data_IF_996257092733
#
_entry.id   IF_996257092733
#
_cell.length_a   1.000
_cell.length_b   1.000
_cell.length_c   1.000
_cell.angle_alpha   90.00
_cell.angle_beta   90.00
_cell.angle_gamma   90.00
#
_symmetry.space_group_name_H-M   'P 1'
#
loop_
_entity.id
_entity.type
_entity.pdbx_description
1 polymer ?
#
# COMPACT_ATOMS: atom_id res chain seq x y z
N UNK A 1 -67.75 -23.97 26.84
CA UNK A 1 -66.64 -23.27 27.86
C UNK A 1 -65.31 -23.52 27.14
N UNK A 2 -64.82 -23.27 26.06
CA UNK A 2 -63.41 -23.62 25.51
C UNK A 2 -62.46 -21.95 25.71
N UNK A 3 -61.52 -22.25 26.57
CA UNK A 3 -60.83 -21.33 26.96
C UNK A 3 -59.80 -21.10 25.88
N UNK A 4 -59.77 -20.04 24.74
CA UNK A 4 -58.64 -19.65 24.63
C UNK A 4 -57.14 -18.69 25.55
N UNK A 5 -56.03 -19.79 24.63
CA UNK A 5 -54.41 -19.41 25.76
C UNK A 5 -53.97 -18.15 24.16
N UNK A 6 -54.13 -16.93 25.03
CA UNK A 6 -53.44 -16.31 23.73
C UNK A 6 -51.76 -16.25 24.28
N UNK A 7 -51.21 -16.91 23.33
CA UNK A 7 -49.40 -17.18 23.89
C UNK A 7 -49.03 -15.23 23.66
N UNK A 8 -48.68 -14.45 24.44
CA UNK A 8 -47.42 -13.29 24.49
C UNK A 8 -46.23 -13.87 24.36
N UNK A 9 -45.61 -13.71 22.89
CA UNK A 9 -44.17 -13.72 22.23
C UNK A 9 -43.91 -12.14 23.05
N UNK A 10 -43.07 -12.51 24.49
CA UNK A 10 -41.87 -11.87 24.57
C UNK A 10 -40.86 -11.22 23.94
N UNK A 11 -40.84 -10.58 22.49
CA UNK A 11 -39.90 -9.98 21.73
C UNK A 11 -38.84 -9.54 22.63
N UNK A 12 -37.90 -9.84 23.20
CA UNK A 12 -36.21 -9.38 23.51
C UNK A 12 -36.13 -8.76 22.96
N UNK A 13 -35.98 -7.56 22.78
CA UNK A 13 -35.24 -6.54 21.57
C UNK A 13 -33.97 -5.91 22.29
N UNK A 14 -33.14 -7.27 21.79
CA UNK A 14 -31.31 -6.97 21.92
C UNK A 14 -31.17 -5.86 21.28
N UNK A 15 -30.88 -4.67 21.84
CA UNK A 15 -30.48 -3.49 21.41
C UNK A 15 -28.99 -3.92 21.06
N UNK A 16 -28.78 -4.45 19.47
CA UNK A 16 -27.31 -4.29 19.17
C UNK A 16 -26.44 -3.09 19.37
N UNK A 17 -25.52 -3.58 20.98
CA UNK A 17 -24.57 -2.39 21.32
C UNK A 17 -24.22 -1.73 19.66
N UNK A 18 -24.10 -0.64 19.60
CA UNK A 18 -23.36 0.19 18.58
C UNK A 18 -22.10 -0.15 18.45
N UNK A 19 -21.50 -0.58 17.73
CA UNK A 19 -19.83 -1.22 17.27
C UNK A 19 -19.10 -0.30 17.74
N UNK A 20 -18.18 -0.28 18.43
CA UNK A 20 -16.99 0.76 19.15
C UNK A 20 -16.40 1.36 17.33
N UNK A 21 -16.58 2.75 17.84
CA UNK A 21 -15.63 3.40 17.06
C UNK A 21 -14.09 3.10 16.32
N UNK A 22 -14.13 2.91 15.35
CA UNK A 22 -12.87 2.26 15.16
C UNK A 22 -11.38 3.08 15.39
N UNK A 23 -11.74 4.68 15.61
CA UNK A 23 -10.71 5.47 15.99
C UNK A 23 -10.39 5.15 17.36
N UNK A 24 -11.35 5.06 18.06
CA UNK A 24 -11.28 4.94 19.84
C UNK A 24 -10.22 3.18 20.15
N UNK A 25 -11.03 2.45 19.57
CA UNK A 25 -10.19 1.23 19.33
C UNK A 25 -8.77 1.20 18.13
N UNK A 26 -8.24 1.72 17.80
CA UNK A 26 -7.37 2.19 17.50
C UNK A 26 -6.22 2.67 17.84
N UNK A 27 -6.42 3.60 18.94
CA UNK A 27 -5.95 4.69 19.37
C UNK A 27 -5.45 3.55 20.81
N UNK A 28 -6.55 2.75 21.64
CA UNK A 28 -6.03 2.31 22.63
C UNK A 28 -4.48 0.94 22.36
N UNK A 29 -4.70 1.02 20.59
CA UNK A 29 -3.78 -0.18 20.20
C UNK A 29 -2.48 0.68 19.97
N UNK A 30 -2.55 2.18 20.11
CA UNK A 30 -1.22 3.15 20.26
C UNK A 30 -1.32 3.61 21.36
N UNK A 31 -1.11 3.34 22.37
CA UNK A 31 -0.84 3.44 23.66
C UNK A 31 0.83 3.78 24.11
N UNK A 32 1.14 4.91 24.51
CA UNK A 32 2.80 4.93 24.79
C UNK A 32 3.48 3.86 24.88
N UNK A 33 2.93 3.02 25.84
CA UNK A 33 4.04 2.14 25.78
C UNK A 33 3.83 0.77 24.35
N UNK A 34 2.95 1.35 23.82
CA UNK A 34 2.65 0.34 22.08
C UNK A 34 3.90 0.66 20.87
N UNK A 35 4.40 2.21 21.01
CA UNK A 35 5.18 2.80 19.97
C UNK A 35 5.73 3.59 20.83
N UNK A 36 6.62 3.63 22.11
CA UNK A 36 7.68 4.36 21.76
C UNK A 36 8.52 3.34 22.62
N UNK A 37 9.97 3.27 22.21
CA UNK A 37 10.72 2.59 23.16
C UNK A 37 10.94 2.49 24.40
N UNK A 38 11.39 1.78 25.06
CA UNK A 38 11.18 1.09 26.55
C UNK A 38 12.46 1.53 27.20
N UNK A 39 13.44 2.00 26.37
CA UNK A 39 14.74 3.00 26.91
C UNK A 39 15.58 3.80 25.73
N UNK A 40 16.18 4.23 26.34
CA UNK A 40 16.97 5.37 25.36
C UNK A 40 17.37 5.19 23.74
N UNK A 41 17.08 6.30 23.15
CA UNK A 41 17.44 5.78 21.65
C UNK A 41 17.99 6.85 20.84
N UNK A 42 18.75 6.99 19.96
CA UNK A 42 19.27 7.78 19.31
C UNK A 42 18.69 8.37 18.42
N UNK A 43 17.31 8.16 18.07
CA UNK A 43 16.40 8.41 16.89
C UNK A 43 15.39 9.32 17.51
N UNK A 44 15.28 10.37 16.35
CA UNK A 44 14.27 11.19 16.80
C UNK A 44 12.93 10.45 16.51
N UNK A 45 12.40 10.22 17.05
CA UNK A 45 11.35 9.16 18.07
C UNK A 45 9.89 10.05 17.80
N UNK A 46 8.84 9.72 17.01
CA UNK A 46 7.52 11.07 17.19
C UNK A 46 7.03 10.76 18.35
N UNK A 47 5.81 11.91 18.79
CA UNK A 47 5.50 11.58 20.28
C UNK A 47 4.04 10.70 20.12
N UNK A 48 3.82 10.14 21.01
CA UNK A 48 2.94 8.90 21.24
C UNK A 48 1.46 9.67 20.60
N UNK A 49 1.28 10.75 20.67
CA UNK A 49 0.16 11.98 20.55
C UNK A 49 0.04 11.70 18.74
N UNK A 50 1.14 11.57 18.19
CA UNK A 50 1.17 11.92 16.77
C UNK A 50 0.54 10.62 16.02
N UNK A 51 0.73 9.21 16.26
CA UNK A 51 0.65 7.98 16.38
C UNK A 51 -1.19 8.18 16.61
N UNK A 52 -1.63 8.53 17.44
CA UNK A 52 -3.29 8.76 17.83
C UNK A 52 -3.74 9.33 17.08
N UNK A 53 -3.23 10.87 16.67
CA UNK A 53 -3.85 11.66 15.61
C UNK A 53 -4.06 11.25 14.18
N UNK A 54 -3.23 10.42 13.97
CA UNK A 54 -2.47 10.13 12.75
C UNK A 54 -3.85 8.82 12.39
N UNK A 55 -4.20 7.88 13.54
CA UNK A 55 -5.21 6.61 13.32
C UNK A 55 -6.39 7.80 13.31
N UNK A 56 -6.92 8.66 13.95
CA UNK A 56 -8.19 9.77 14.08
C UNK A 56 -8.46 9.96 12.56
N UNK A 57 -7.17 10.43 12.16
CA UNK A 57 -7.12 11.39 10.98
C UNK A 57 -7.61 9.93 9.82
N UNK A 58 -7.38 8.67 9.77
CA UNK A 58 -7.66 7.81 9.17
C UNK A 58 -9.11 7.29 9.36
N UNK A 59 -9.50 7.09 10.47
CA UNK A 59 -10.36 6.64 10.79
C UNK A 59 -11.66 7.62 10.57
N UNK A 60 -11.37 9.08 10.45
CA UNK A 60 -12.69 9.68 10.38
C UNK A 60 -12.51 9.89 8.45
N UNK A 61 -11.29 9.77 7.98
CA UNK A 61 -10.99 10.43 6.25
C UNK A 61 -10.85 8.85 5.61
N UNK A 62 -10.11 7.91 6.17
CA UNK A 62 -10.15 6.66 5.54
C UNK A 62 -11.04 6.16 4.99
N UNK A 63 -11.09 5.30 3.35
CA UNK A 63 -12.22 4.72 3.28
C UNK A 63 -11.94 3.16 2.49
N UNK A 64 -12.29 2.26 2.26
CA UNK A 64 -11.82 1.49 1.62
C UNK A 64 -11.41 1.24 0.16
N UNK A 65 -10.37 1.06 -0.26
CA UNK A 65 -10.30 0.89 -1.76
C UNK A 65 -11.26 -0.06 -2.34
N UNK A 66 -12.07 0.27 -3.40
CA UNK A 66 -13.49 -0.77 -3.64
C UNK A 66 -12.95 -1.47 -4.85
N UNK A 67 -12.89 -2.88 -4.52
CA UNK A 67 -12.67 -4.18 -5.60
C UNK A 67 -14.37 -3.86 -6.35
N UNK A 68 -13.97 -3.74 -8.00
CA UNK A 68 -15.35 -4.04 -8.59
C UNK A 68 -15.03 -5.17 -9.82
N UNK A 69 -16.33 -6.04 -10.01
CA UNK A 69 -15.87 -6.99 -11.22
C UNK A 69 -17.08 -6.56 -12.04
N UNK A 70 -16.77 -6.66 -13.28
CA UNK A 70 -17.95 -6.14 -14.39
C UNK A 70 -17.13 -6.46 -15.71
N UNK A 71 -18.19 -5.71 -16.76
CA UNK A 71 -18.24 -5.65 -17.83
C UNK A 71 -17.37 -4.16 -18.24
N UNK A 72 -15.92 -3.54 -18.62
CA UNK A 72 -15.85 -2.39 -18.96
C UNK A 72 -15.75 -2.28 -20.52
N UNK A 73 -16.31 -1.12 -20.81
CA UNK A 73 -16.72 -1.13 -22.40
C UNK A 73 -16.12 0.65 -22.14
N UNK A 74 -15.04 0.17 -23.44
CA UNK A 74 -13.82 1.69 -23.79
C UNK A 74 -14.18 2.59 -24.91
N UNK A 75 -13.81 3.64 -24.85
CA UNK A 75 -14.06 4.04 -26.14
C UNK A 75 -13.56 2.48 -27.93
N UNK A 76 -14.47 3.37 -28.65
CA UNK A 76 -14.03 2.62 -29.85
C UNK A 76 -14.96 1.16 -29.92
N UNK A 77 -15.36 0.81 -28.69
CA UNK A 77 -16.44 0.17 -29.27
C UNK A 77 -15.81 -1.47 -27.88
N UNK A 78 -14.67 -1.17 -27.68
CA UNK A 78 -13.65 -2.72 -27.43
C UNK A 78 -14.83 -2.63 -25.85
N UNK A 79 -14.40 -4.06 -25.48
CA UNK A 79 -15.32 -4.89 -24.46
C UNK A 79 -14.73 -5.45 -23.55
N UNK A 80 -14.70 -5.74 -22.16
CA UNK A 80 -13.62 -6.28 -21.31
C UNK A 80 -14.95 -7.14 -20.16
N UNK A 81 -15.36 -8.50 -20.27
CA UNK A 81 -16.08 -9.34 -19.30
C UNK A 81 -15.31 -9.36 -18.17
N UNK A 82 -15.71 -9.57 -16.93
CA UNK A 82 -14.84 -10.09 -15.74
C UNK A 82 -13.39 -9.42 -15.04
N UNK A 83 -13.58 -8.03 -15.70
CA UNK A 83 -12.64 -7.53 -15.10
C UNK A 83 -12.56 -7.15 -13.29
N UNK A 84 -11.78 -7.31 -12.62
CA UNK A 84 -11.40 -6.68 -11.58
C UNK A 84 -10.75 -5.42 -11.36
N UNK A 85 -11.29 -4.48 -11.01
CA UNK A 85 -10.80 -3.28 -10.88
C UNK A 85 -10.30 -2.83 -9.94
N UNK A 86 -9.59 -2.24 -8.94
CA UNK A 86 -9.30 -1.71 -8.16
C UNK A 86 -9.71 -0.27 -8.52
N UNK A 87 -10.95 0.60 -7.77
CA UNK A 87 -11.34 1.94 -8.01
C UNK A 87 -11.27 3.01 -6.90
N UNK A 88 -10.02 3.63 -6.76
CA UNK A 88 -9.26 4.35 -6.19
C UNK A 88 -9.36 6.15 -6.09
N UNK A 89 -10.17 6.48 -5.11
CA UNK A 89 -10.75 7.83 -5.20
C UNK A 89 -9.22 8.82 -4.63
N UNK A 90 -8.70 10.26 -5.82
CA UNK A 90 -7.70 10.80 -5.02
C UNK A 90 -8.44 11.80 -4.70
N UNK A 91 -6.78 12.83 -3.84
CA UNK A 91 -7.52 14.01 -3.10
C UNK A 91 -8.33 14.99 -3.93
N UNK A 92 -8.17 14.94 -4.98
CA UNK A 92 -8.95 16.07 -6.39
C UNK A 92 -10.23 15.50 -6.53
N UNK A 93 -10.86 13.82 -6.07
CA UNK A 93 -12.05 13.78 -6.21
C UNK A 93 -12.22 13.51 -7.49
N UNK A 94 -11.49 12.85 -8.30
CA UNK A 94 -10.85 12.05 -9.37
C UNK A 94 -10.74 10.80 -9.25
N UNK A 95 -10.53 9.79 -9.77
CA UNK A 95 -10.59 8.18 -9.49
C UNK A 95 -9.12 7.47 -10.15
N UNK A 96 -8.13 6.76 -9.66
CA UNK A 96 -7.84 5.98 -9.92
C UNK A 96 -8.37 4.76 -10.87
N UNK A 97 -8.12 3.69 -11.80
CA UNK A 97 -8.97 2.52 -12.01
C UNK A 97 -7.81 1.45 -12.11
N UNK A 98 -7.85 0.64 -11.61
CA UNK A 98 -5.98 -0.17 -11.43
C UNK A 98 -6.92 -1.63 -12.29
N UNK A 99 -5.77 -2.32 -12.69
CA UNK A 99 -6.31 -3.22 -12.73
C UNK A 99 -6.27 -4.46 -11.47
N UNK A 100 -6.82 -5.23 -10.87
CA UNK A 100 -6.93 -5.93 -9.52
C UNK A 100 -6.73 -7.56 -9.93
N UNK A 101 -7.16 -8.00 -10.67
CA UNK A 101 -6.81 -9.14 -11.20
C UNK A 101 -6.21 -9.19 -12.75
N UNK A 102 -4.95 -9.65 -13.08
CA UNK A 102 -4.12 -9.68 -14.59
C UNK A 102 -5.13 -10.32 -15.34
N UNK A 103 -5.52 -9.51 -16.22
CA UNK A 103 -6.94 -10.04 -17.20
C UNK A 103 -5.54 -10.96 -18.19
N UNK A 104 -6.60 -11.68 -18.95
CA UNK A 104 -5.68 -12.41 -20.18
C UNK A 104 -4.99 -11.47 -20.62
N UNK A 105 -3.57 -12.11 -21.12
CA UNK A 105 -2.39 -11.10 -21.64
C UNK A 105 -2.67 -10.02 -22.53
N UNK A 106 -3.58 -10.75 -23.67
CA UNK A 106 -4.42 -9.45 -24.39
C UNK A 106 -5.28 -8.20 -23.98
N UNK A 107 -6.00 -8.53 -23.00
CA UNK A 107 -6.84 -7.51 -22.34
C UNK A 107 -6.14 -6.69 -21.58
N UNK A 108 -4.75 -7.16 -21.01
CA UNK A 108 -3.93 -5.77 -20.63
C UNK A 108 -3.42 -5.51 -21.08
N UNK A 109 -3.35 -5.27 -22.38
CA UNK A 109 -2.31 -4.43 -23.34
C UNK A 109 -3.71 -3.37 -23.65
N UNK A 110 -4.72 -3.77 -23.99
CA UNK A 110 -5.68 -2.63 -24.63
C UNK A 110 -6.38 -2.20 -23.50
N UNK A 111 -6.50 -2.45 -22.00
CA UNK A 111 -6.60 -1.88 -21.00
C UNK A 111 -5.91 -0.79 -20.58
N UNK A 112 -4.61 -1.24 -20.57
CA UNK A 112 -3.49 -0.02 -20.32
C UNK A 112 -3.64 1.58 -20.26
N UNK A 113 -4.34 1.52 -21.33
CA UNK A 113 -4.45 3.28 -21.91
C UNK A 113 -5.87 3.83 -21.26
N UNK A 114 -6.15 2.93 -20.29
CA UNK A 114 -7.19 3.09 -19.45
C UNK A 114 -7.38 3.47 -17.87
N UNK A 115 -6.54 2.79 -17.84
CA UNK A 115 -5.85 2.12 -16.40
C UNK A 115 -4.70 3.17 -15.70
N UNK A 116 -5.46 4.12 -15.25
CA UNK A 116 -4.41 6.09 -15.18
C UNK A 116 -5.04 6.53 -14.18
N UNK A 117 -4.88 7.78 -13.36
CA UNK A 117 -5.40 8.34 -12.49
C UNK A 117 -6.45 9.73 -13.67
N UNK A 118 -6.97 10.14 -13.06
CA UNK A 118 -7.71 11.36 -13.41
C UNK A 118 -8.83 11.42 -13.73
N UNK A 119 -9.59 10.23 -13.63
CA UNK A 119 -11.26 9.89 -14.31
C UNK A 119 -12.05 10.42 -13.29
N UNK A 120 -13.05 11.35 -13.85
CA UNK A 120 -14.23 11.77 -13.24
C UNK A 120 -15.61 10.99 -13.01
N UNK A 121 -16.22 10.54 -11.73
CA UNK A 121 -17.17 9.85 -11.76
C UNK A 121 -18.47 10.22 -12.48
N UNK A 122 -19.18 10.85 -13.36
CA UNK A 122 -19.98 11.13 -14.22
C UNK A 122 -21.61 10.80 -13.80
N UNK A 123 -21.44 9.31 -13.31
CA UNK A 123 -22.94 8.31 -13.25
C UNK A 123 -22.54 7.56 -12.60
N UNK A 124 -23.72 7.33 -12.10
CA UNK A 124 -24.09 6.05 -10.57
C UNK A 124 -22.98 6.20 -9.56
N UNK A 125 -22.86 5.63 -8.77
CA UNK A 125 -22.64 5.52 -7.26
C UNK A 125 -21.54 4.15 -6.87
N UNK A 126 -20.86 4.38 -6.45
CA UNK A 126 -19.63 3.50 -5.76
C UNK A 126 -20.54 2.83 -4.68
N UNK A 127 -20.72 4.01 -3.83
CA UNK A 127 -21.11 3.39 -2.50
C UNK A 127 -22.73 2.34 -2.87
N UNK A 128 -23.18 3.03 -3.92
CA UNK A 128 -24.64 2.50 -3.89
C UNK A 128 -24.31 0.76 -4.72
N UNK A 129 -24.75 -0.49 -4.05
CA UNK A 129 -24.59 -1.72 -4.16
C UNK A 129 -24.71 -2.03 -5.81
N UNK A 130 -23.87 -3.36 -6.29
CA UNK A 130 -23.88 -3.41 -7.54
C UNK A 130 -24.59 -3.69 -8.83
N UNK A 131 -25.34 -2.92 -9.15
CA UNK A 131 -26.45 -2.77 -10.22
C UNK A 131 -26.12 -1.60 -11.40
N UNK A 132 -25.77 -0.53 -11.13
CA UNK A 132 -26.04 0.51 -11.88
C UNK A 132 -24.78 0.98 -12.60
N UNK A 133 -24.71 1.21 -13.70
CA UNK A 133 -23.36 1.54 -14.69
C UNK A 133 -22.88 2.57 -14.16
N UNK A 134 -21.65 2.40 -14.04
CA UNK A 134 -20.53 3.45 -13.64
C UNK A 134 -20.02 4.34 -14.88
N UNK A 135 -19.77 5.70 -15.02
CA UNK A 135 -19.59 6.02 -16.14
C UNK A 135 -18.57 6.97 -15.82
N UNK A 136 -17.15 7.23 -16.18
CA UNK A 136 -15.85 7.65 -15.67
C UNK A 136 -16.01 8.51 -17.26
N UNK A 137 -15.00 9.63 -16.90
CA UNK A 137 -14.18 10.86 -18.02
C UNK A 137 -13.33 11.67 -17.61
N UNK A 138 -12.86 11.16 -18.69
CA UNK A 138 -11.35 11.93 -18.55
C UNK A 138 -10.44 12.89 -20.15
N UNK A 139 -9.90 13.87 -20.09
CA UNK A 139 -10.20 14.72 -21.18
C UNK A 139 -11.08 14.37 -22.71
N UNK A 140 -12.32 14.55 -22.34
CA UNK A 140 -13.80 14.03 -23.20
C UNK A 140 -13.69 12.59 -23.57
N UNK A 141 -12.79 11.55 -23.31
CA UNK A 141 -13.19 10.23 -23.23
C UNK A 141 -13.87 9.37 -22.01
N UNK A 142 -14.59 8.28 -22.52
CA UNK A 142 -15.44 7.89 -21.63
C UNK A 142 -15.59 6.31 -21.34
N UNK A 143 -15.67 6.07 -20.48
CA UNK A 143 -15.04 4.45 -20.16
C UNK A 143 -16.74 4.01 -19.55
N UNK A 144 -17.07 3.08 -19.34
CA UNK A 144 -18.40 2.80 -19.08
C UNK A 144 -18.04 1.49 -18.25
N UNK A 145 -18.42 1.42 -16.87
CA UNK A 145 -18.07 0.20 -16.09
C UNK A 145 -19.82 -0.24 -15.12
N UNK A 146 -20.02 -1.47 -15.98
CA UNK A 146 -21.25 -2.27 -15.44
C UNK A 146 -20.75 -3.51 -14.09
N UNK A 147 -21.01 -2.89 -13.01
CA UNK A 147 -20.48 -3.86 -12.19
C UNK A 147 -21.49 -5.36 -11.92
N UNK A 148 -20.59 -6.58 -12.02
CA UNK A 148 -21.76 -7.74 -11.38
C UNK A 148 -21.50 -7.71 -9.91
N UNK A 149 -20.25 -7.46 -9.46
CA UNK A 149 -20.15 -7.07 -7.93
C UNK A 149 -19.10 -6.20 -7.85
N UNK A 150 -19.47 -5.16 -6.43
CA UNK A 150 -18.88 -4.34 -6.02
C UNK A 150 -18.17 -4.58 -4.37
N UNK A 151 -17.60 -4.21 -3.83
CA UNK A 151 -17.09 -4.95 -2.61
C UNK A 151 -17.86 -4.06 -1.01
N UNK A 152 -18.05 -4.73 -0.53
CA UNK A 152 -19.21 -3.61 -0.12
C UNK A 152 -18.22 -2.20 1.38
N UNK A 153 -18.57 -1.53 1.78
CA UNK A 153 -18.41 -0.45 2.34
C UNK A 153 -18.44 -1.04 3.86
N UNK A 154 -17.10 -0.94 3.93
CA UNK A 154 -16.69 -1.49 6.04
C UNK A 154 -15.90 -0.50 6.09
N UNK A 155 -16.66 0.11 7.64
CA UNK A 155 -15.82 0.67 8.52
C UNK A 155 -14.03 0.15 8.80
N UNK A 156 -12.96 0.84 8.24
CA UNK A 156 -11.89 -0.07 8.91
C UNK A 156 -11.71 -0.17 9.76
N UNK A 157 -10.80 -1.50 9.65
CA UNK A 157 -10.66 -2.63 10.49
C UNK A 157 -9.81 -1.79 11.78
N UNK A 158 -10.03 -1.89 12.82
CA UNK A 158 -8.87 -1.13 14.09
C UNK A 158 -7.59 -1.73 13.76
N UNK A 159 -7.36 -2.77 14.28
CA UNK A 159 -6.00 -3.43 13.84
C UNK A 159 -5.04 -2.97 12.42
N UNK A 160 -6.24 -3.03 12.10
CA UNK A 160 -5.13 -2.38 10.18
C UNK A 160 -5.66 -0.92 10.21
N UNK A 161 -6.33 -0.23 10.62
CA UNK A 161 -5.96 1.27 11.42
C UNK A 161 -4.85 1.59 12.23
N UNK A 162 -4.26 0.61 12.84
CA UNK A 162 -3.82 1.02 13.86
C UNK A 162 -2.14 0.88 13.47
N UNK A 163 -2.09 -0.61 12.90
CA UNK A 163 -0.53 -0.91 11.94
C UNK A 163 -0.51 0.26 10.67
N UNK A 164 -1.31 0.71 9.96
CA UNK A 164 -1.37 1.81 9.15
C UNK A 164 -0.65 3.29 9.63
N UNK A 165 -1.49 3.33 10.95
CA UNK A 165 -1.51 4.56 11.55
C UNK A 165 0.57 4.52 11.79
N UNK A 166 1.11 3.36 12.60
CA UNK A 166 1.96 3.13 13.05
C UNK A 166 3.34 3.10 11.93
N UNK A 167 2.95 3.04 10.60
CA UNK A 167 3.79 2.92 10.04
C UNK A 167 3.70 4.52 9.50
N UNK A 168 2.88 4.75 9.29
CA UNK A 168 2.40 6.04 8.21
C UNK A 168 2.97 7.66 9.03
N UNK A 169 3.00 7.41 10.66
CA UNK A 169 3.62 8.31 11.31
C UNK A 169 5.04 8.25 11.38
N UNK A 170 6.21 7.31 11.39
CA UNK A 170 7.05 7.17 11.06
C UNK A 170 7.90 7.61 9.69
N UNK A 171 6.73 7.22 8.54
CA UNK A 171 6.87 8.05 7.65
C UNK A 171 6.54 9.18 7.37
N UNK A 172 6.37 9.96 8.27
CA UNK A 172 5.84 11.02 8.03
C UNK A 172 6.45 12.63 9.22
N UNK A 173 7.17 11.98 9.96
CA UNK A 173 7.43 12.27 11.18
C UNK A 173 8.52 13.55 11.25
N UNK A 174 9.50 13.57 9.95
CA UNK A 174 10.49 14.41 9.44
C UNK A 174 10.26 15.05 8.17
N UNK A 175 10.93 16.29 7.69
CA UNK A 175 10.95 16.76 6.39
C UNK A 175 10.61 15.70 5.47
N UNK A 176 10.00 16.24 4.32
CA UNK A 176 10.10 15.81 3.33
C UNK A 176 11.14 15.51 2.61
N UNK A 177 11.78 13.70 2.50
CA UNK A 177 12.99 13.64 1.82
C UNK A 177 13.28 14.50 1.05
N UNK A 178 12.78 14.81 -0.50
CA UNK A 178 12.51 15.64 -1.30
C UNK A 178 12.24 17.48 -1.41
N UNK A 179 12.44 18.73 -1.30
CA UNK A 179 11.59 19.60 -0.89
C UNK A 179 11.03 19.34 -2.26
N UNK A 180 9.58 20.16 -2.04
CA UNK A 180 8.43 20.27 -3.34
C UNK A 180 9.07 20.72 -4.55
N UNK A 181 10.19 22.07 -4.29
CA UNK A 181 10.96 22.50 -5.40
C UNK A 181 12.06 22.32 -5.93
N UNK A 182 12.45 20.90 -5.56
CA UNK A 182 13.70 20.05 -5.66
C UNK A 182 13.73 19.98 -7.54
N UNK A 183 14.95 20.13 -7.96
CA UNK A 183 14.63 20.87 -9.27
C UNK A 183 15.80 19.03 -9.56
N UNK A 184 14.79 18.29 -10.90
CA UNK A 184 15.77 17.19 -11.43
C UNK A 184 16.50 17.53 -12.50
N UNK A 185 17.88 17.86 -12.10
CA UNK A 185 19.36 18.75 -13.04
C UNK A 185 20.58 17.71 -12.50
N UNK A 186 21.66 18.14 -13.33
CA UNK A 186 22.96 17.33 -13.58
C UNK A 186 23.60 16.86 -12.12
N UNK A 187 23.47 16.00 -11.75
CA UNK A 187 23.84 15.50 -10.24
C UNK A 187 25.38 15.34 -10.45
N UNK A 188 25.83 15.30 -11.10
CA UNK A 188 27.35 15.75 -11.07
C UNK A 188 27.42 16.89 -10.55
N UNK A 189 26.75 17.98 -10.77
CA UNK A 189 27.47 18.98 -10.20
C UNK A 189 27.22 19.20 -8.50
N UNK A 190 25.99 18.44 -8.26
CA UNK A 190 25.60 17.97 -7.01
C UNK A 190 26.98 17.24 -6.22
N UNK A 191 27.50 16.44 -6.30
CA UNK A 191 27.93 15.29 -6.38
C UNK A 191 29.96 15.98 -6.12
N UNK A 192 30.18 16.64 -6.86
CA UNK A 192 31.18 17.88 -6.68
C UNK A 192 31.12 18.89 -5.33
N UNK A 193 29.65 19.27 -5.21
CA UNK A 193 29.58 19.87 -3.71
C UNK A 193 29.63 18.67 -2.55
N UNK A 194 29.33 17.73 -3.33
CA UNK A 194 28.55 16.66 -1.74
C UNK A 194 29.86 15.84 -1.34
N UNK A 195 30.98 15.46 -2.03
CA UNK A 195 31.90 15.06 -1.69
C UNK A 195 33.09 15.81 -0.21
N UNK A 196 33.58 16.73 -0.54
CA UNK A 196 33.93 18.06 0.53
C UNK A 196 32.57 18.36 1.60
N UNK A 197 31.21 18.22 1.44
CA UNK A 197 30.42 18.37 2.63
C UNK A 197 30.44 16.99 3.44
N UNK A 198 30.54 15.65 2.96
CA UNK A 198 30.77 14.39 3.69
C UNK A 198 31.90 14.37 4.39
N UNK A 199 33.37 14.63 3.73
CA UNK A 199 34.78 14.77 4.25
C UNK A 199 34.81 15.45 5.55
N UNK A 200 34.64 16.94 5.44
CA UNK A 200 34.24 17.76 6.68
C UNK A 200 33.39 17.24 7.44
N UNK A 201 32.05 16.28 7.39
CA UNK A 201 31.18 15.85 8.88
C UNK A 201 30.21 17.46 8.97
N UNK A 202 30.33 17.56 7.29
CA UNK A 202 29.23 18.84 7.09
C UNK A 202 27.83 18.27 6.79
N UNK A 203 27.26 17.46 7.86
CA UNK A 203 25.73 17.65 7.43
C UNK A 203 24.82 17.64 7.04
N UNK A 204 25.02 18.96 7.63
CA UNK A 204 23.72 19.84 7.13
C UNK A 204 24.00 20.16 5.82
N UNK A 205 24.99 20.56 4.89
CA UNK A 205 25.00 20.65 3.77
C UNK A 205 24.81 19.44 2.57
N UNK A 206 25.25 18.20 3.39
CA UNK A 206 24.87 17.04 2.56
C UNK A 206 23.89 17.04 2.56
N UNK A 207 22.71 16.97 3.67
CA UNK A 207 21.33 16.69 3.83
C UNK A 207 20.68 17.44 2.82
N UNK A 208 21.21 18.85 2.51
CA UNK A 208 20.82 19.88 2.30
C UNK A 208 20.65 19.67 0.83
N UNK A 209 21.75 19.54 0.34
CA UNK A 209 22.08 18.65 -1.41
C UNK A 209 21.45 17.56 -1.60
N UNK A 210 21.34 16.51 -0.69
CA UNK A 210 20.45 15.57 -1.18
C UNK A 210 18.67 15.89 -1.30
N UNK A 211 18.32 17.04 -0.06
CA UNK A 211 17.32 17.46 -0.24
C UNK A 211 16.36 17.88 -1.86
N UNK A 212 17.38 18.68 -2.06
CA UNK A 212 17.31 20.05 -2.88
C UNK A 212 17.17 19.58 -4.32
N UNK A 213 17.89 18.56 -4.58
CA UNK A 213 18.27 17.90 -5.96
C UNK A 213 18.03 16.15 -5.78
N UNK A 214 16.92 16.38 -6.87
CA UNK A 214 16.71 14.76 -7.04
C UNK A 214 17.53 14.21 -7.85
N UNK A 215 18.06 12.79 -7.94
CA UNK A 215 18.79 12.39 -8.24
C UNK A 215 18.51 11.50 -9.56
N UNK A 216 17.68 12.45 -10.48
CA UNK A 216 17.21 12.39 -11.66
C UNK A 216 17.79 12.90 -12.78
N UNK A 217 18.55 11.58 -13.17
CA UNK A 217 19.76 12.50 -14.78
C UNK A 217 18.51 11.73 -15.62
N UNK A 218 18.03 12.84 -16.48
CA UNK A 218 17.25 12.65 -18.12
C UNK A 218 17.67 11.54 -18.76
N UNK A 219 18.49 10.37 -18.36
CA UNK A 219 19.13 8.90 -19.23
C UNK A 219 18.57 8.04 -18.65
N UNK A 220 17.99 7.23 -19.89
CA UNK A 220 18.27 5.70 -19.24
C UNK A 220 17.57 5.20 -17.92
N UNK A 221 16.71 4.15 -17.84
CA UNK A 221 16.08 3.46 -16.98
C UNK A 221 17.29 2.38 -16.44
N UNK A 222 18.57 2.56 -17.06
CA UNK A 222 19.58 1.77 -17.03
C UNK A 222 20.68 2.40 -15.51
N UNK A 223 20.82 3.45 -15.57
CA UNK A 223 21.14 4.10 -14.09
C UNK A 223 21.25 3.69 -12.86
N UNK A 224 22.25 2.79 -12.29
CA UNK A 224 22.59 2.88 -10.89
C UNK A 224 22.99 3.69 -9.70
N UNK A 225 23.09 4.95 -10.17
CA UNK A 225 23.27 6.02 -9.82
C UNK A 225 21.97 6.66 -8.91
N UNK A 226 20.89 7.03 -9.30
CA UNK A 226 19.34 7.79 -8.73
C UNK A 226 19.51 6.52 -7.42
N UNK A 227 19.50 4.91 -7.26
CA UNK A 227 19.40 4.02 -5.91
C UNK A 227 20.75 4.06 -5.53
N UNK A 228 21.98 4.75 -5.66
CA UNK A 228 23.20 4.72 -5.03
C UNK A 228 22.71 5.75 -3.81
N UNK A 229 22.38 7.10 -4.61
CA UNK A 229 22.37 8.15 -3.85
C UNK A 229 20.94 8.05 -2.99
N UNK A 230 20.07 7.13 -3.25
CA UNK A 230 19.13 6.97 -2.47
C UNK A 230 19.62 6.17 -0.93
N UNK A 231 20.43 5.33 -0.99
CA UNK A 231 21.41 4.60 -0.18
C UNK A 231 22.23 5.03 0.64
N UNK A 232 22.64 5.98 0.13
CA UNK A 232 23.70 6.93 0.68
C UNK A 232 23.19 7.92 1.32
N UNK A 233 22.10 8.81 1.20
CA UNK A 233 20.89 9.38 1.50
C UNK A 233 20.33 8.74 2.68
N UNK A 234 20.30 7.41 2.93
CA UNK A 234 19.45 6.79 3.80
C UNK A 234 20.36 6.78 4.77
N UNK A 235 21.77 6.00 4.38
CA UNK A 235 22.38 6.21 5.41
C UNK A 235 23.18 7.32 6.78
N UNK A 236 23.27 8.50 6.03
CA UNK A 236 23.04 9.92 6.11
C UNK A 236 22.23 10.18 7.30
N UNK A 237 21.12 9.75 7.15
CA UNK A 237 20.26 10.12 8.38
C UNK A 237 19.80 9.21 9.01
N UNK A 238 20.34 7.57 8.61
CA UNK A 238 20.86 6.61 9.94
C UNK A 238 21.78 7.33 10.89
N UNK A 239 22.69 7.83 10.34
CA UNK A 239 24.28 8.04 11.10
C UNK A 239 23.90 9.16 11.35
N UNK A 240 22.40 9.99 11.37
CA UNK A 240 22.34 11.25 12.25
C UNK A 240 21.13 10.89 13.09
N UNK A 241 20.56 9.91 13.36
CA UNK A 241 18.93 9.44 13.82
C UNK A 241 17.59 10.20 13.29
N UNK A 242 18.22 10.18 12.41
CA UNK A 242 16.74 11.01 11.73
C UNK A 242 16.09 9.75 11.06
N UNK A 243 15.34 9.06 12.37
CA UNK A 243 14.40 7.79 11.83
C UNK A 243 13.52 8.04 10.82
N UNK A 244 12.71 9.26 10.65
CA UNK A 244 11.26 9.31 9.97
C UNK A 244 12.28 9.63 8.03
N UNK A 245 13.29 9.98 8.44
CA UNK A 245 14.11 10.45 7.11
C UNK A 245 14.49 9.24 6.36
N UNK A 246 15.04 8.12 7.09
CA UNK A 246 15.65 6.97 6.60
C UNK A 246 14.23 6.33 6.67
N UNK A 247 13.65 5.78 7.49
CA UNK A 247 12.33 5.27 6.75
C UNK A 247 12.04 5.19 5.38
N UNK A 248 11.51 6.72 5.29
CA UNK A 248 11.28 7.15 4.15
C UNK A 248 12.14 6.62 3.05
N UNK A 249 13.50 7.16 2.96
CA UNK A 249 14.40 6.83 2.03
C UNK A 249 14.54 5.06 1.69
N UNK A 250 14.62 4.59 2.61
CA UNK A 250 14.23 3.03 2.81
C UNK A 250 12.94 2.20 2.46
N UNK A 251 11.45 2.96 1.73
CA UNK A 251 10.66 2.30 1.97
C UNK A 251 10.48 3.22 0.10
N UNK A 252 10.93 3.98 -0.18
CA UNK A 252 11.10 4.09 -1.96
C UNK A 252 12.47 3.78 -2.56
N UNK A 253 13.58 3.28 -1.70
CA UNK A 253 14.78 2.06 -2.13
C UNK A 253 14.00 0.82 -2.45
N UNK A 254 12.97 0.32 -1.15
CA UNK A 254 12.47 -0.96 -1.82
C UNK A 254 11.03 -0.55 -3.02
N UNK A 255 11.21 0.27 -3.41
CA UNK A 255 10.02 0.83 -3.94
C UNK A 255 10.68 1.61 -5.61
N UNK A 256 11.91 1.64 -5.74
CA UNK A 256 13.01 1.80 -7.00
C UNK A 256 12.84 0.71 -7.47
N UNK A 257 12.07 0.48 -8.90
CA UNK A 257 12.47 -0.07 -10.08
C UNK A 257 13.85 -0.21 -11.10
N UNK A 258 14.77 -1.05 -10.42
CA UNK A 258 15.40 -1.75 -11.53
C UNK A 258 15.26 -3.79 -11.08
N UNK A 259 13.91 -3.99 -11.47
CA UNK A 259 14.37 -5.65 -12.63
C UNK A 259 13.82 -4.78 -13.57
N UNK A 260 15.40 -5.66 -14.32
CA UNK A 260 15.18 -5.65 -15.99
C UNK A 260 14.36 -6.75 -16.54
N UNK A 261 13.64 -6.23 -17.76
CA UNK A 261 12.36 -6.72 -18.46
C UNK A 261 12.95 -8.16 -18.85
N UNK A 262 12.04 -9.11 -19.24
CA UNK A 262 12.17 -10.23 -20.20
C UNK A 262 13.11 -9.61 -21.66
N UNK A 263 14.00 -9.38 -22.18
CA UNK A 263 14.65 -9.52 -22.78
C UNK A 263 16.08 -9.11 -23.25
N UNK A 264 16.78 -9.30 -22.03
CA UNK A 264 18.08 -8.61 -22.03
C UNK A 264 18.92 -10.39 -21.44
N UNK A 265 19.97 -10.31 -22.63
CA UNK A 265 20.74 -11.42 -22.36
C UNK A 265 21.77 -11.94 -21.12
N UNK A 266 21.57 -10.68 -20.33
CA UNK A 266 22.65 -10.44 -18.93
C UNK A 266 21.60 -10.26 -17.84
N UNK A 267 21.68 -11.37 -16.80
CA UNK A 267 20.56 -11.27 -15.98
C UNK A 267 21.58 -11.27 -14.68
N UNK A 268 21.26 -10.17 -14.02
CA UNK A 268 21.79 -9.63 -12.75
C UNK A 268 21.07 -9.56 -11.35
N UNK A 269 22.24 -10.02 -10.44
CA UNK A 269 21.50 -10.24 -8.93
C UNK A 269 20.91 -9.29 -8.60
N UNK A 270 19.68 -9.57 -7.66
CA UNK A 270 18.72 -8.72 -6.89
C UNK A 270 19.56 -7.25 -6.32
N UNK A 271 19.22 -6.73 -6.28
CA UNK A 271 19.97 -5.35 -5.75
C UNK A 271 19.44 -5.58 -4.13
N UNK A 272 20.04 -5.61 -2.92
CA UNK A 272 20.13 -5.54 -1.37
C UNK A 272 19.16 -4.64 -1.31
N UNK A 273 18.05 -4.80 -0.79
CA UNK A 273 17.01 -4.30 -0.27
C UNK A 273 17.29 -2.82 1.00
N UNK A 274 18.72 -3.32 1.65
CA UNK A 274 19.09 -2.67 2.83
C UNK A 274 18.39 -2.67 4.11
N UNK A 275 17.51 -3.74 4.38
CA UNK A 275 16.14 -4.09 5.11
C UNK A 275 16.09 -4.74 6.27
N UNK A 276 18.09 -5.04 6.49
CA UNK A 276 18.82 -5.81 7.66
C UNK A 276 19.15 -4.13 8.50
N UNK A 277 18.77 -3.04 7.55
CA UNK A 277 19.50 -1.74 8.56
C UNK A 277 18.08 -1.51 9.88
N UNK A 278 17.24 -2.07 8.76
CA UNK A 278 15.71 -1.55 9.56
C UNK A 278 15.70 -2.29 11.15
N UNK A 279 16.17 -3.09 11.57
CA UNK A 279 16.68 -4.30 12.69
C UNK A 279 17.60 -3.03 13.63
N UNK A 280 17.97 -2.08 13.11
CA UNK A 280 18.55 -1.16 14.20
C UNK A 280 17.98 -0.27 14.64
N UNK A 281 16.76 0.10 14.13
CA UNK A 281 15.65 1.15 14.46
C UNK A 281 15.03 0.86 15.43
N UNK A 282 14.87 -0.03 16.44
CA UNK A 282 14.28 -0.51 17.69
C UNK A 282 12.75 -0.31 17.18
N UNK A 283 11.92 -0.44 16.53
CA UNK A 283 10.85 -0.26 15.57
C UNK A 283 10.46 -1.59 15.70
N UNK A 284 9.13 -1.75 15.97
CA UNK A 284 8.48 -3.01 15.45
C UNK A 284 8.19 -3.32 14.59
N UNK A 285 8.90 -3.68 13.94
CA UNK A 285 9.20 -4.39 12.52
C UNK A 285 8.18 -4.95 11.88
N UNK A 286 7.70 -5.57 12.59
CA UNK A 286 6.03 -6.42 12.38
C UNK A 286 5.17 -5.84 11.68
N UNK A 287 4.88 -4.55 12.72
CA UNK A 287 3.62 -3.42 12.91
C UNK A 287 4.39 -3.07 11.53
N UNK A 288 5.17 -2.52 11.56
CA UNK A 288 5.96 -1.88 10.73
C UNK A 288 5.01 -2.39 8.99
N UNK A 289 5.79 -3.44 8.98
CA UNK A 289 5.58 -4.33 7.65
C UNK A 289 4.01 -4.45 7.46
N UNK A 290 3.14 -4.78 8.33
CA UNK A 290 1.70 -4.63 8.44
C UNK A 290 1.12 -3.61 8.10
N UNK A 291 1.85 -2.26 8.39
CA UNK A 291 1.38 -1.11 7.81
C UNK A 291 1.56 -0.36 6.44
N UNK A 292 2.68 -1.36 5.59
CA UNK A 292 2.72 -0.77 4.33
C UNK A 292 1.82 -2.13 3.74
N UNK A 293 1.31 -3.00 4.46
CA UNK A 293 0.37 -3.91 3.79
C UNK A 293 -1.40 -3.34 3.78
N UNK A 294 -1.30 -2.24 4.37
CA UNK A 294 -2.56 -1.51 4.64
C UNK A 294 -2.93 -0.49 3.50
N UNK A 295 -4.11 -0.12 3.17
CA UNK A 295 -4.15 1.02 2.08
C UNK A 295 -5.69 1.51 2.94
N UNK A 296 -6.13 2.53 2.62
CA UNK A 296 -6.93 3.47 2.31
C UNK A 296 -7.35 4.29 1.25
N UNK A 297 -8.32 4.79 0.76
CA UNK A 297 -8.58 6.13 0.31
C UNK A 297 -8.93 7.78 0.85
N UNK A 298 -8.93 8.57 0.31
CA UNK A 298 -8.87 9.79 1.57
C UNK A 298 -7.72 10.07 2.38
N UNK A 299 -6.90 9.03 2.40
CA UNK A 299 -5.32 9.48 3.17
C UNK A 299 -4.52 9.63 2.10
N UNK A 300 -3.70 10.67 2.23
CA UNK A 300 -2.04 10.37 1.23
C UNK A 300 -1.68 9.29 1.44
N UNK A 301 -1.73 8.50 0.07
CA UNK A 301 -0.57 7.26 -0.32
C UNK A 301 0.46 7.48 -0.44
N UNK A 302 1.73 8.37 -0.14
CA UNK A 302 2.81 8.67 0.08
C UNK A 302 3.81 7.38 0.17
N UNK A 303 4.03 6.33 0.44
CA UNK A 303 4.79 5.11 0.83
C UNK A 303 4.18 3.64 0.24
N UNK A 304 3.50 3.62 -1.00
CA UNK A 304 3.34 2.46 -1.37
C UNK A 304 4.06 1.89 -2.10
N UNK A 305 4.23 0.53 -1.76
CA UNK A 305 5.14 -0.58 -1.96
C UNK A 305 4.49 -1.74 -2.96
N UNK A 306 4.93 -2.13 -3.68
CA UNK A 306 5.11 -3.48 -4.03
C UNK A 306 4.48 -4.68 -4.01
N UNK A 307 3.73 -5.59 -3.92
CA UNK A 307 3.51 -6.38 -3.08
C UNK A 307 5.12 -7.86 -2.77
N UNK A 308 5.79 -7.82 -4.17
CA UNK A 308 6.97 -8.71 -4.05
C UNK A 308 7.90 -7.89 -3.44
N UNK A 309 8.21 -6.44 -3.95
CA UNK A 309 9.40 -6.12 -3.59
C UNK A 309 8.65 -5.77 -1.58
N UNK A 310 8.10 -5.55 -1.20
CA UNK A 310 7.70 -5.73 0.39
C UNK A 310 7.88 -7.31 0.72
N UNK A 311 7.28 -8.41 0.02
CA UNK A 311 7.97 -9.66 0.12
C UNK A 311 9.41 -9.77 0.43
N UNK A 312 10.01 -9.52 -0.59
CA UNK A 312 11.45 -9.38 -0.22
C UNK A 312 12.16 -8.68 0.60
N UNK A 313 11.68 -7.57 0.97
CA UNK A 313 12.19 -6.76 2.03
C UNK A 313 11.75 -7.46 3.61
N UNK A 314 10.95 -8.22 3.63
CA UNK A 314 10.33 -8.97 4.93
C UNK A 314 11.23 -10.71 4.64
N UNK A 315 11.42 -10.73 3.76
CA UNK A 315 12.64 -11.71 3.91
C UNK A 315 13.89 -11.43 4.05
N UNK A 316 14.25 -10.44 3.73
CA UNK A 316 15.52 -9.89 3.59
C UNK A 316 15.79 -9.07 5.57
N UNK A 317 15.08 -8.65 6.23
CA UNK A 317 14.70 -8.34 7.11
C UNK A 317 14.18 -9.42 8.10
N UNK A 318 14.62 -10.88 8.09
CA UNK A 318 14.39 -12.05 8.59
C UNK A 318 12.90 -12.31 9.03
N UNK A 319 12.03 -11.44 8.60
CA UNK A 319 10.76 -11.40 9.22
C UNK A 319 9.55 -12.32 8.95
N UNK A 320 10.08 -12.84 7.92
CA UNK A 320 8.79 -14.11 7.19
C UNK A 320 8.42 -14.81 8.41
N UNK A 321 8.38 -15.41 9.17
CA UNK A 321 7.79 -16.39 9.93
C UNK A 321 6.84 -15.53 10.45
N UNK A 322 7.16 -14.39 10.78
CA UNK A 322 6.27 -13.38 12.16
C UNK A 322 5.04 -13.15 11.12
N UNK A 323 5.55 -12.01 9.97
CA UNK A 323 4.64 -11.76 9.12
C UNK A 323 4.28 -12.64 7.96
N UNK A 324 4.28 -14.15 7.82
CA UNK A 324 3.10 -14.92 7.39
C UNK A 324 1.95 -15.32 8.17
N UNK A 325 2.95 -15.48 9.53
CA UNK A 325 1.25 -15.79 10.11
C UNK A 325 0.19 -14.73 10.04
N UNK A 326 0.62 -13.35 10.15
CA UNK A 326 -0.16 -12.11 10.48
C UNK A 326 -1.34 -11.94 9.07
N UNK A 327 0.08 -12.37 8.01
CA UNK A 327 -1.08 -11.97 6.33
C UNK A 327 -1.84 -13.00 6.19
N UNK A 328 -1.28 -14.21 6.37
CA UNK A 328 -2.81 -15.09 7.19
C UNK A 328 -4.09 -14.58 7.71
N UNK A 329 -3.86 -14.51 9.00
CA UNK A 329 -4.73 -14.04 9.89
C UNK A 329 -5.66 -12.55 8.85
N UNK A 330 -4.77 -11.69 8.12
CA UNK A 330 -5.24 -10.69 7.25
C UNK A 330 -6.30 -11.39 6.01
N UNK A 331 -5.90 -12.50 5.36
CA UNK A 331 -6.65 -12.95 4.37
C UNK A 331 -8.00 -13.30 4.91
N UNK A 332 -7.79 -13.91 6.02
CA UNK A 332 -8.90 -15.03 6.57
C UNK A 332 -9.66 -13.93 7.47
N UNK A 333 -9.40 -12.17 7.49
CA UNK A 333 -9.78 -11.45 8.36
C UNK A 333 -11.54 -10.81 7.62
N UNK A 334 -12.60 -11.31 8.08
CA UNK A 334 -13.97 -11.18 7.43
C UNK A 334 -14.37 -9.48 7.29
N UNK A 335 -13.38 -8.86 8.50
CA UNK A 335 -13.94 -7.64 9.14
C UNK A 335 -13.10 -6.61 8.53
N UNK A 336 -11.95 -7.51 7.42
CA UNK A 336 -11.04 -6.28 6.98
C UNK A 336 -11.36 -6.49 5.35
N UNK A 337 -10.84 -5.16 4.75
CA UNK A 337 -11.82 -5.05 3.56
C UNK A 337 -11.13 -5.82 2.30
N UNK A 338 -11.90 -6.25 1.62
CA UNK A 338 -11.32 -7.52 0.23
C UNK A 338 -9.75 -6.55 0.02
N UNK A 339 -9.78 -5.16 -0.81
CA UNK A 339 -8.75 -4.85 -1.05
C UNK A 339 -7.09 -4.94 -0.44
N UNK A 340 -7.30 -4.79 0.81
CA UNK A 340 -6.32 -5.24 1.83
C UNK A 340 -5.77 -6.81 1.82
N UNK A 341 -7.35 -7.40 1.88
CA UNK A 341 -7.10 -8.86 1.97
C UNK A 341 -6.59 -9.65 0.89
N UNK A 342 -6.50 -8.78 -0.45
CA UNK A 342 -5.83 -9.42 -1.57
C UNK A 342 -4.30 -8.67 -1.97
N UNK A 343 -3.86 -7.50 -0.96
CA UNK A 343 -2.79 -7.20 -1.29
C UNK A 343 -1.74 -7.91 0.20
N UNK A 344 -2.50 -8.43 1.01
CA UNK A 344 -2.02 -9.61 1.74
C UNK A 344 -1.84 -10.90 1.28
N UNK A 345 -2.61 -11.20 0.11
CA UNK A 345 -2.63 -12.90 -0.84
C UNK A 345 -1.55 -12.70 -1.43
N UNK A 346 -1.18 -11.02 -2.35
CA UNK A 346 -0.13 -10.91 -3.40
C UNK A 346 1.53 -11.14 -2.62
N UNK A 347 1.56 -11.06 -1.03
CA UNK A 347 2.83 -11.12 -0.69
C UNK A 347 2.86 -11.96 0.20
N UNK A 348 1.76 -12.85 -0.13
CA UNK A 348 2.00 -14.44 0.34
C UNK A 348 2.54 -15.45 -0.81
N UNK A 349 2.02 -15.03 -2.03
CA UNK A 349 2.33 -15.48 -3.25
C UNK A 349 3.85 -15.55 -3.31
N UNK A 350 4.68 -14.03 -3.11
CA UNK A 350 5.71 -13.63 -3.36
C UNK A 350 6.76 -14.70 -2.41
N UNK A 351 5.90 -14.57 -1.22
CA UNK A 351 6.81 -15.35 -0.49
C UNK A 351 6.77 -16.62 -0.08
N UNK A 352 6.27 -17.44 -1.13
CA UNK A 352 6.02 -18.98 -1.64
C UNK A 352 5.12 -19.24 -0.57
N UNK A 353 4.03 -18.68 0.10
CA UNK A 353 3.30 -18.83 1.40
C UNK A 353 1.70 -19.28 0.70
N UNK A 354 1.34 -18.57 -0.13
CA UNK A 354 -0.04 -19.16 -0.58
C UNK A 354 -0.74 -20.78 -0.52
N UNK A 355 0.08 -21.30 -0.42
CA UNK A 355 -0.63 -22.56 -0.05
C UNK A 355 -0.72 -23.14 1.28
N UNK A 356 -0.69 -21.84 2.01
CA UNK A 356 -1.34 -21.78 3.67
C UNK A 356 -2.26 -21.47 3.87
N UNK A 357 -2.71 -20.60 2.43
CA UNK A 357 -4.13 -20.18 2.39
C UNK A 357 -5.23 -20.71 2.44
N UNK A 358 -5.88 -20.49 3.50
CA UNK A 358 -7.18 -21.17 3.31
C UNK A 358 -8.60 -21.21 2.86
N UNK A 359 -8.76 -21.90 1.42
CA UNK A 359 -9.65 -21.61 0.37
C UNK A 359 -10.90 -20.86 0.52
N UNK A 360 -11.84 -21.22 1.88
CA UNK A 360 -13.11 -21.40 2.83
C UNK A 360 -13.27 -19.78 3.28
N UNK A 361 -11.97 -19.55 3.27
CA UNK A 361 -12.02 -17.92 3.94
C UNK A 361 -12.14 -16.93 3.30
N UNK A 362 -11.79 -17.44 1.82
CA UNK A 362 -11.27 -15.80 1.17
C UNK A 362 -12.62 -15.43 0.20
N UNK A 363 -12.30 -14.40 -0.03
CA UNK A 363 -13.66 -13.74 -0.63
C UNK A 363 -13.75 -14.11 -2.60
N UNK A 364 -14.28 -13.76 -3.30
CA UNK A 364 -14.09 -13.75 -4.48
C UNK A 364 -13.61 -13.37 -5.19
N UNK A 365 -12.78 -11.71 -5.32
CA UNK A 365 -12.20 -11.64 -6.10
C UNK A 365 -10.63 -12.19 -5.46
N UNK A 366 -10.40 -12.16 -4.44
CA UNK A 366 -9.07 -12.81 -3.90
C UNK A 366 -8.88 -14.06 -4.63
N UNK A 367 -10.05 -15.08 -4.56
CA UNK A 367 -9.95 -16.26 -5.09
C UNK A 367 -9.70 -16.31 -6.10
N UNK A 368 -10.46 -15.58 -6.98
CA UNK A 368 -10.19 -15.62 -8.67
C UNK A 368 -8.53 -14.89 -9.00
N UNK A 369 -8.15 -14.41 -8.58
CA UNK A 369 -6.61 -13.77 -8.48
C UNK A 369 -5.69 -14.79 -7.99
N UNK A 370 -5.55 -15.49 -7.04
CA UNK A 370 -4.83 -16.40 -6.70
C UNK A 370 -5.17 -17.74 -7.38
N UNK A 371 -6.14 -17.90 -8.48
CA UNK A 371 -6.17 -19.10 -9.02
C UNK A 371 -5.65 -18.53 -10.47
N UNK A 372 -6.12 -17.55 -10.89
CA UNK A 372 -5.44 -17.33 -11.84
C UNK A 372 -3.57 -16.96 -12.05
N UNK A 373 -2.90 -16.61 -10.97
CA UNK A 373 -2.04 -16.48 -10.66
C UNK A 373 -1.33 -17.83 -10.21
N UNK A 374 -1.55 -18.96 -9.65
CA UNK A 374 -1.33 -20.41 -9.59
C UNK A 374 -1.33 -20.53 -11.09
N UNK A 375 -2.41 -20.85 -11.90
CA UNK A 375 -2.50 -20.91 -13.44
C UNK A 375 -0.65 -20.20 -13.85
N UNK A 376 -0.85 -19.57 -13.76
CA UNK A 376 0.62 -18.71 -14.45
C UNK A 376 1.45 -19.44 -14.09
N UNK A 377 1.21 -19.58 -12.47
CA UNK A 377 3.06 -20.62 -12.25
C UNK A 377 3.24 -21.75 -12.97
N UNK A 378 2.20 -22.59 -12.86
CA UNK A 378 1.78 -23.53 -13.33
C UNK A 378 2.38 -24.29 -14.96
N UNK A 379 2.31 -23.09 -15.36
CA UNK A 379 3.24 -23.21 -17.26
C UNK A 379 4.16 -22.45 -17.26
N UNK A 380 4.62 -22.09 -15.86
CA UNK A 380 6.39 -21.28 -16.14
C UNK A 380 6.59 -20.24 -15.96
N UNK A 381 5.29 -19.21 -15.88
CA UNK A 381 5.73 -17.66 -15.70
C UNK A 381 6.19 -17.63 -14.16
N UNK A 382 7.06 -17.24 -14.29
CA UNK A 382 7.68 -16.24 -13.22
C UNK A 382 7.25 -15.02 -12.79
N UNK A 383 6.65 -14.77 -11.15
CA UNK A 383 5.77 -13.69 -10.69
C UNK A 383 7.22 -12.52 -10.20
N UNK A 384 8.00 -12.12 -11.39
CA UNK A 384 8.85 -10.87 -10.65
C UNK A 384 8.97 -10.20 -12.35
#
# INVERSE_FOLDING_TARGET
>A
MGVVAAAVLAGSLTRALAAPDPGVAARALLGPEAVLPSGPTRWDWPEASTFQDVADTAARYGRPIRLVRGLLEAPGGHRYEGLDLSVRRNDDGTFVLEVATPPAAEAARLVSPYVHAGWRLEGGDLDEGSSRRLTFSDAGELVWLTPSYVTPVKAPEPVALADWAYATTFLRSELPVYAADARGGHWEIQEIALAPALTRGDHEAALRIYRNHLPWTRGCSMDERPDQVQHDYAELCHGLGKLGCFLQLHVRTMGTGFDRTTGSSYGEAPVDTGAGMLRDTGIDLDRFFRGLVVRFEGVPSGNEVDAGRLARAIQEAGRSPSITASLLQMVENPALDEYNRLRATRILVHLGKDGEIRGDAMSAPVRAWLDHTRALLAVGHRIW
#
